data_IF_010504412279
#
_entry.id   IF_010504412279
#
_cell.length_a   1.000
_cell.length_b   1.000
_cell.length_c   1.000
_cell.angle_alpha   90.00
_cell.angle_beta   90.00
_cell.angle_gamma   90.00
#
_symmetry.space_group_name_H-M   'P 1'
#
loop_
_entity.id
_entity.type
_entity.pdbx_description
1 polymer ?
#
# COMPACT_ATOMS: atom_id res chain seq x y z
N UNK A 1 -32.69 18.44 13.08
CA UNK A 1 -31.41 18.06 12.57
C UNK A 1 -30.55 19.03 14.21
N UNK A 2 -29.85 19.04 14.69
CA UNK A 2 -29.17 19.90 15.41
C UNK A 2 -27.92 20.19 14.56
N UNK A 3 -28.03 21.19 14.52
CA UNK A 3 -26.39 22.07 13.29
C UNK A 3 -25.52 21.63 14.54
N UNK A 4 -24.34 21.36 13.67
CA UNK A 4 -23.25 21.24 14.85
C UNK A 4 -22.43 22.73 14.55
N UNK A 5 -22.59 23.17 15.89
CA UNK A 5 -21.94 24.40 16.29
C UNK A 5 -20.35 24.15 16.26
N UNK A 6 -19.47 24.45 15.39
CA UNK A 6 -18.28 24.52 15.07
C UNK A 6 -17.15 25.23 15.97
N UNK A 7 -17.98 24.87 17.43
CA UNK A 7 -17.09 25.94 18.67
C UNK A 7 -15.49 25.05 18.67
N UNK A 8 -15.09 24.01 18.49
CA UNK A 8 -13.78 23.61 18.54
C UNK A 8 -13.39 23.41 17.17
N UNK A 9 -12.22 23.89 16.82
CA UNK A 9 -11.37 24.02 15.54
C UNK A 9 -11.04 22.68 15.11
N UNK A 10 -10.60 21.76 15.99
CA UNK A 10 -10.80 19.88 15.99
C UNK A 10 -11.35 18.90 15.36
N UNK A 11 -12.46 19.84 15.07
CA UNK A 11 -13.40 19.25 14.42
C UNK A 11 -13.28 19.56 12.80
N UNK A 12 -12.90 20.97 13.04
CA UNK A 12 -12.55 21.03 11.44
C UNK A 12 -11.43 20.39 10.99
N UNK A 13 -10.66 19.71 11.25
CA UNK A 13 -9.50 18.71 11.04
C UNK A 13 -10.55 16.73 10.52
N UNK A 14 -11.33 16.91 11.30
CA UNK A 14 -11.90 15.27 10.81
C UNK A 14 -13.20 15.58 9.96
N UNK A 15 -13.70 16.76 9.80
CA UNK A 15 -14.87 16.91 9.15
C UNK A 15 -14.93 16.69 7.27
N UNK A 16 -15.86 15.35 7.02
CA UNK A 16 -15.60 14.94 5.90
C UNK A 16 -16.50 15.88 4.61
N UNK A 17 -16.36 15.56 3.87
CA UNK A 17 -17.39 16.43 2.82
C UNK A 17 -19.32 16.14 3.12
N UNK A 18 -19.46 14.94 3.52
CA UNK A 18 -20.85 14.67 3.84
C UNK A 18 -21.31 15.62 4.88
N UNK A 19 -20.32 15.54 6.01
CA UNK A 19 -20.26 16.44 7.31
C UNK A 19 -20.37 17.85 6.99
N UNK A 20 -19.63 18.20 6.14
CA UNK A 20 -19.63 20.18 5.72
C UNK A 20 -21.55 20.66 5.09
N UNK A 21 -21.50 19.11 3.66
CA UNK A 21 -22.69 19.26 3.52
C UNK A 21 -24.30 19.99 4.56
N UNK A 22 -24.11 18.56 5.66
CA UNK A 22 -24.63 18.05 6.68
C UNK A 22 -25.19 19.82 7.28
N UNK A 23 -23.96 20.58 7.41
CA UNK A 23 -23.52 21.63 8.80
C UNK A 23 -23.79 22.85 7.82
N UNK A 24 -24.12 22.75 6.72
CA UNK A 24 -23.71 23.75 5.37
C UNK A 24 -23.27 24.73 5.35
N UNK A 25 -21.76 24.21 5.56
CA UNK A 25 -20.75 25.05 5.12
C UNK A 25 -19.40 24.74 3.82
N UNK A 26 -18.91 25.41 2.89
CA UNK A 26 -18.52 25.08 1.43
C UNK A 26 -17.12 24.83 2.06
N UNK A 27 -16.47 23.76 1.37
CA UNK A 27 -15.45 22.82 1.61
C UNK A 27 -13.74 24.30 1.91
N UNK A 28 -14.52 25.06 0.64
CA UNK A 28 -13.59 26.43 0.73
C UNK A 28 -13.61 27.28 1.87
N UNK A 29 -14.53 27.32 2.58
CA UNK A 29 -14.80 28.52 3.61
C UNK A 29 -14.35 27.36 5.29
N UNK A 30 -14.32 26.83 5.25
CA UNK A 30 -13.96 25.61 6.03
C UNK A 30 -12.17 25.76 6.19
N UNK A 31 -11.98 25.94 5.44
CA UNK A 31 -10.40 25.81 4.61
C UNK A 31 -9.76 27.01 5.41
N UNK A 32 -10.18 28.10 4.74
CA UNK A 32 -10.47 30.11 4.93
C UNK A 32 -10.66 29.62 6.80
N UNK A 33 -11.31 29.25 7.29
CA UNK A 33 -11.22 29.23 8.96
C UNK A 33 -10.39 28.79 9.52
N UNK A 34 -9.73 27.48 8.83
CA UNK A 34 -8.92 26.79 9.35
C UNK A 34 -7.51 27.35 9.20
N UNK A 35 -6.92 27.96 7.82
CA UNK A 35 -5.64 28.44 7.53
C UNK A 35 -5.50 29.85 8.55
N UNK A 36 -7.05 30.45 8.80
CA UNK A 36 -6.57 31.47 9.46
C UNK A 36 -6.28 31.46 11.17
N UNK A 37 -6.91 29.88 11.51
CA UNK A 37 -6.31 29.81 12.85
C UNK A 37 -5.23 29.50 12.58
N UNK A 38 -4.61 28.72 11.83
CA UNK A 38 -2.82 28.43 12.24
C UNK A 38 -2.02 28.99 11.94
N UNK A 39 -2.68 30.30 11.74
CA UNK A 39 -2.12 31.74 11.66
C UNK A 39 -1.54 32.23 13.15
N UNK A 40 -2.89 31.85 14.19
CA UNK A 40 -2.95 33.41 14.83
C UNK A 40 -2.87 32.31 16.04
N UNK A 41 -2.96 30.93 15.91
CA UNK A 41 -3.19 29.91 17.22
C UNK A 41 -1.94 29.12 17.02
N UNK A 42 -1.04 28.86 17.90
CA UNK A 42 -0.02 28.10 18.32
C UNK A 42 -0.40 26.30 18.31
N UNK A 43 -1.58 26.42 19.39
CA UNK A 43 -2.14 25.05 20.01
C UNK A 43 -2.71 24.68 18.10
N UNK A 44 -3.80 25.41 17.77
CA UNK A 44 -3.46 24.88 16.38
C UNK A 44 -2.51 24.25 15.32
N UNK A 45 -1.34 24.83 15.64
CA UNK A 45 -0.32 24.37 14.52
C UNK A 45 0.01 23.65 15.23
N UNK A 46 0.07 23.05 16.67
CA UNK A 46 0.36 21.83 17.38
C UNK A 46 -0.50 20.52 17.11
N UNK A 47 -2.02 21.08 17.08
CA UNK A 47 -2.64 19.67 16.55
C UNK A 47 -3.01 19.06 14.76
N UNK A 48 -2.33 20.49 13.82
CA UNK A 48 -2.30 20.26 12.81
C UNK A 48 -1.01 19.17 12.38
N UNK A 49 0.09 19.59 13.23
CA UNK A 49 1.23 19.12 12.90
C UNK A 49 0.51 17.27 13.16
N UNK A 50 0.12 17.00 14.36
CA UNK A 50 -0.46 15.85 14.37
C UNK A 50 -1.49 15.43 13.78
N UNK A 51 -2.08 15.62 13.20
CA UNK A 51 -2.82 15.96 12.50
C UNK A 51 -1.96 15.10 10.90
N UNK A 52 -1.19 16.01 10.32
CA UNK A 52 -0.27 15.52 9.31
C UNK A 52 0.49 14.28 9.30
N UNK A 53 0.69 13.77 10.66
CA UNK A 53 1.62 12.78 11.07
C UNK A 53 0.62 11.52 11.42
N UNK A 54 -0.65 11.65 10.73
CA UNK A 54 -2.09 10.53 11.10
C UNK A 54 -2.15 9.96 12.88
N UNK A 55 -1.58 10.72 13.26
CA UNK A 55 -2.01 10.51 14.62
C UNK A 55 -3.29 10.12 15.14
N UNK A 56 -3.89 9.26 16.26
CA UNK A 56 -5.27 9.36 16.46
C UNK A 56 -5.46 10.58 17.17
N UNK A 57 -6.21 10.83 16.86
CA UNK A 57 -7.95 10.36 15.94
C UNK A 57 -7.91 10.87 14.45
N UNK A 58 -6.94 11.63 14.12
CA UNK A 58 -6.52 11.99 12.57
C UNK A 58 -6.71 11.41 11.12
N UNK A 59 -6.27 9.79 11.16
CA UNK A 59 -6.19 9.32 10.52
C UNK A 59 -7.41 8.83 8.99
N UNK A 60 -8.42 9.75 9.30
CA UNK A 60 -9.50 10.06 8.26
C UNK A 60 -9.96 11.40 8.07
N UNK A 61 -8.84 12.24 8.92
CA UNK A 61 -8.89 14.11 8.39
C UNK A 61 -9.30 14.54 7.21
N UNK A 62 -9.90 15.06 6.73
CA UNK A 62 -10.50 15.78 5.15
C UNK A 62 -9.02 16.66 5.02
N UNK A 63 -8.22 17.30 5.63
CA UNK A 63 -7.30 17.45 5.53
C UNK A 63 -6.11 17.31 4.40
N UNK A 64 -6.44 15.99 4.61
CA UNK A 64 -5.34 14.98 3.28
C UNK A 64 -6.18 15.07 2.13
N UNK A 65 -7.35 15.39 1.93
CA UNK A 65 -8.13 15.16 0.62
C UNK A 65 -7.22 16.69 -0.70
N UNK A 66 -7.00 15.97 -1.44
CA UNK A 66 -6.88 17.32 -2.83
C UNK A 66 -7.99 18.10 -2.81
N UNK A 67 -7.45 18.97 -3.49
CA UNK A 67 -8.02 20.45 -3.66
C UNK A 67 -7.92 20.28 -5.51
N UNK A 68 -8.01 20.50 -6.32
CA UNK A 68 -7.75 20.31 -7.81
C UNK A 68 -6.52 19.32 -7.79
N UNK A 69 -5.53 19.83 -8.37
CA UNK A 69 -4.05 19.40 -9.05
C UNK A 69 -2.92 19.10 -8.21
N UNK A 70 -3.10 18.93 -6.72
CA UNK A 70 -2.39 18.69 -5.38
C UNK A 70 -2.65 17.53 -4.78
N UNK A 71 -1.84 16.43 -4.75
CA UNK A 71 -2.32 15.04 -4.03
C UNK A 71 -2.77 15.36 -2.55
N UNK A 72 -1.89 16.00 -1.55
CA UNK A 72 -2.48 16.21 -0.28
C UNK A 72 -2.03 17.51 -0.17
N UNK A 73 -3.35 18.09 -0.01
CA UNK A 73 -3.23 19.51 0.82
C UNK A 73 -2.87 19.81 1.93
N UNK A 74 -2.77 18.29 3.28
CA UNK A 74 -2.28 18.99 4.58
C UNK A 74 -0.44 19.03 4.23
N UNK A 75 0.11 18.99 3.47
CA UNK A 75 1.48 19.05 3.06
C UNK A 75 1.66 20.81 2.36
N UNK A 76 0.71 20.79 1.53
CA UNK A 76 0.70 22.06 0.42
C UNK A 76 0.79 23.50 1.65
N UNK A 77 -0.64 23.13 2.67
CA UNK A 77 -0.85 23.78 3.69
C UNK A 77 0.00 24.10 4.88
N UNK A 78 1.00 23.09 5.20
CA UNK A 78 2.19 23.30 5.82
C UNK A 78 3.27 24.15 5.31
N UNK A 79 3.30 23.37 3.52
CA UNK A 79 4.32 24.82 2.92
C UNK A 79 4.35 26.23 2.98
N UNK A 80 2.52 26.33 2.48
CA UNK A 80 2.59 27.89 2.65
C UNK A 80 2.59 28.30 4.26
N UNK A 81 1.88 27.78 4.96
CA UNK A 81 1.48 28.73 6.38
C UNK A 81 3.11 28.21 7.23
N UNK A 82 3.91 27.32 7.36
CA UNK A 82 4.98 27.09 8.07
C UNK A 82 6.33 28.02 7.69
N UNK A 83 6.91 28.84 8.58
CA UNK A 83 8.45 28.71 9.35
C UNK A 83 9.08 27.73 8.75
N UNK A 84 10.33 28.07 7.47
CA UNK A 84 11.37 26.83 6.72
C UNK A 84 11.89 25.98 7.91
N UNK A 85 12.06 26.22 9.45
CA UNK A 85 12.69 25.80 10.49
C UNK A 85 11.42 24.51 10.83
N UNK A 86 9.64 25.23 11.26
CA UNK A 86 8.73 24.53 11.43
C UNK A 86 8.66 23.57 10.24
N UNK A 87 8.44 23.94 9.28
CA UNK A 87 7.78 22.66 8.06
C UNK A 87 9.15 21.89 8.20
N UNK A 88 10.47 22.22 8.35
CA UNK A 88 10.93 21.23 8.03
C UNK A 88 10.92 20.28 8.96
N UNK A 89 11.01 20.74 10.55
CA UNK A 89 10.60 19.56 11.81
C UNK A 89 9.15 18.71 11.66
N UNK A 90 8.05 19.18 11.05
CA UNK A 90 7.24 18.89 10.60
C UNK A 90 7.31 17.66 9.52
N UNK A 91 8.32 17.96 8.21
CA UNK A 91 8.56 16.89 7.25
C UNK A 91 9.27 15.59 7.69
N UNK A 92 10.58 16.12 8.47
CA UNK A 92 11.08 15.26 9.25
C UNK A 92 10.00 14.36 10.14
N UNK A 93 9.16 14.68 11.21
CA UNK A 93 8.40 14.27 12.29
C UNK A 93 7.69 12.81 11.03
N UNK A 94 7.27 13.60 9.86
CA UNK A 94 6.52 12.27 9.19
C UNK A 94 7.31 11.28 8.51
N UNK A 95 8.04 11.60 7.71
CA UNK A 95 9.08 10.87 7.40
C UNK A 95 9.77 9.73 8.42
N UNK A 96 10.22 10.16 9.70
CA UNK A 96 11.10 9.39 10.55
C UNK A 96 9.96 8.56 11.53
N UNK A 97 8.49 9.34 11.37
CA UNK A 97 7.42 8.88 12.06
C UNK A 97 7.39 7.04 11.98
N UNK A 98 7.59 6.52 13.05
CA UNK A 98 6.94 5.34 13.38
C UNK A 98 5.40 4.89 13.10
N UNK A 99 4.63 5.65 12.95
CA UNK A 99 3.27 5.37 12.96
C UNK A 99 3.27 4.51 11.48
N UNK A 100 2.30 3.70 11.48
CA UNK A 100 1.93 2.62 10.65
C UNK A 100 0.52 3.11 9.76
N UNK A 101 0.05 4.00 10.24
CA UNK A 101 -0.98 4.90 9.26
C UNK A 101 -0.51 6.00 8.23
N UNK A 102 0.54 5.99 8.34
CA UNK A 102 1.30 7.31 7.69
C UNK A 102 1.18 6.37 6.05
N UNK A 103 0.67 6.89 5.38
CA UNK A 103 1.14 6.13 3.59
C UNK A 103 2.37 5.99 3.25
N UNK A 104 2.64 5.09 2.40
CA UNK A 104 3.89 5.39 1.93
C UNK A 104 4.13 6.60 0.33
N UNK A 105 3.19 6.81 -0.32
CA UNK A 105 3.04 8.16 -0.86
C UNK A 105 3.24 9.56 -0.25
N UNK A 106 2.29 9.72 1.12
CA UNK A 106 2.02 11.13 2.02
C UNK A 106 3.29 10.97 2.44
N UNK A 107 4.31 10.25 2.90
CA UNK A 107 6.22 10.04 3.26
C UNK A 107 6.54 10.23 2.39
N UNK A 108 6.61 9.73 1.44
CA UNK A 108 7.46 10.58 -0.55
C UNK A 108 7.49 11.85 -0.68
N UNK A 109 6.13 12.25 -0.45
CA UNK A 109 5.82 13.34 -0.53
C UNK A 109 6.53 14.29 0.32
N UNK A 110 6.45 14.06 1.62
CA UNK A 110 6.98 15.19 1.93
C UNK A 110 8.91 14.72 2.40
N UNK A 111 9.05 13.74 2.44
CA UNK A 111 10.73 13.18 1.68
C UNK A 111 11.35 14.25 0.78
N UNK A 112 10.81 14.16 -0.40
CA UNK A 112 10.91 15.28 -1.77
C UNK A 112 10.80 16.63 -1.30
N UNK A 113 10.04 17.54 -0.79
CA UNK A 113 9.96 18.40 0.13
C UNK A 113 11.36 18.89 1.28
N UNK A 114 11.37 17.57 1.91
CA UNK A 114 12.63 17.62 2.54
C UNK A 114 13.95 17.78 2.56
N UNK A 115 14.16 16.86 1.65
CA UNK A 115 14.98 17.23 0.28
C UNK A 115 15.30 18.73 -0.14
N UNK A 116 14.74 18.89 -0.94
CA UNK A 116 14.45 20.02 -1.55
C UNK A 116 14.97 21.31 -0.35
N UNK A 117 14.11 20.89 1.01
CA UNK A 117 14.28 22.75 1.97
C UNK A 117 16.01 22.17 2.68
N UNK A 118 16.56 21.02 2.71
CA UNK A 118 16.97 20.64 3.29
C UNK A 118 16.80 20.09 4.38
N UNK A 119 17.83 18.37 4.90
CA UNK A 119 17.23 17.87 6.10
C UNK A 119 17.72 18.89 7.40
N UNK A 120 19.12 19.27 7.39
CA UNK A 120 19.12 20.45 8.20
C UNK A 120 19.50 19.71 9.67
N UNK A 121 18.97 20.02 11.24
CA UNK A 121 19.56 19.51 12.02
C UNK A 121 18.96 17.82 12.52
N UNK A 122 17.97 17.19 11.38
CA UNK A 122 17.17 15.81 11.15
C UNK A 122 18.51 14.90 10.56
N UNK A 123 19.54 15.75 9.53
CA UNK A 123 20.64 14.76 9.09
C UNK A 123 20.99 13.46 9.63
N UNK A 124 21.52 13.71 11.43
CA UNK A 124 21.83 12.78 12.36
C UNK A 124 20.70 11.44 12.27
N UNK A 125 20.10 11.96 12.19
CA UNK A 125 18.57 11.03 12.67
C UNK A 125 17.87 10.06 11.29
N UNK A 126 18.33 10.73 9.69
CA UNK A 126 18.12 10.43 8.83
C UNK A 126 19.34 9.28 8.52
N UNK A 127 20.50 9.72 9.03
CA UNK A 127 22.46 9.13 8.80
C UNK A 127 21.50 7.35 9.78
N UNK A 128 20.98 7.97 10.97
CA UNK A 128 21.05 6.90 12.18
C UNK A 128 19.89 5.53 10.95
N UNK A 129 18.72 6.01 11.14
CA UNK A 129 17.76 5.14 10.47
C UNK A 129 18.33 5.00 9.06
N UNK A 130 19.11 5.09 7.94
CA UNK A 130 19.66 4.62 6.93
C UNK A 130 20.58 3.41 7.50
N UNK A 131 21.12 3.95 8.20
CA UNK A 131 22.09 3.23 8.60
C UNK A 131 22.29 1.88 9.29
N UNK A 132 21.12 1.87 10.26
CA UNK A 132 20.95 1.12 11.03
C UNK A 132 19.93 -0.12 11.22
N UNK A 133 19.36 0.35 9.90
CA UNK A 133 18.05 -0.40 9.42
C UNK A 133 18.47 -1.47 8.43
N UNK A 134 18.38 -2.80 8.79
CA UNK A 134 18.48 -4.22 7.86
C UNK A 134 17.38 -4.52 7.64
N UNK A 135 17.93 -4.78 5.87
CA UNK A 135 16.57 -5.46 4.99
C UNK A 135 16.06 -6.41 5.81
N UNK A 136 15.05 -6.63 5.62
CA UNK A 136 13.85 -7.85 5.64
C UNK A 136 14.04 -9.04 5.78
N UNK A 137 14.55 -10.36 6.09
CA UNK A 137 14.80 -11.40 6.01
C UNK A 137 13.86 -12.28 4.78
N UNK A 138 14.60 -12.53 3.61
CA UNK A 138 13.63 -13.50 2.46
C UNK A 138 13.51 -14.89 2.58
N UNK A 139 12.03 -15.76 2.71
CA UNK A 139 12.71 -16.94 2.87
C UNK A 139 13.30 -17.79 1.65
N UNK A 140 14.32 -18.56 1.81
CA UNK A 140 15.04 -19.68 0.72
C UNK A 140 14.32 -20.63 -0.11
N UNK A 141 14.75 -20.56 -1.52
CA UNK A 141 14.14 -21.97 -1.35
C UNK A 141 14.24 -22.65 -1.12
N UNK A 142 15.40 -23.24 -0.44
CA UNK A 142 16.13 -24.39 -0.05
C UNK A 142 14.74 -24.80 1.26
N UNK A 143 14.34 -23.76 2.32
CA UNK A 143 13.69 -23.77 3.26
C UNK A 143 12.12 -24.01 2.88
N UNK A 144 11.91 -23.40 1.96
CA UNK A 144 10.44 -23.68 0.94
C UNK A 144 9.96 -24.93 0.63
N UNK A 145 11.49 -25.50 0.23
CA UNK A 145 11.71 -27.11 -0.58
C UNK A 145 11.23 -28.39 1.08
N UNK A 146 11.74 -27.93 2.06
CA UNK A 146 11.47 -28.66 2.97
C UNK A 146 9.86 -28.62 3.82
N UNK A 147 9.52 -27.58 3.36
CA UNK A 147 8.26 -27.45 3.79
C UNK A 147 7.38 -28.64 3.46
N UNK A 148 6.74 -29.71 4.34
CA UNK A 148 6.11 -30.45 3.91
C UNK A 148 4.46 -30.32 3.45
N UNK A 149 4.22 -29.57 1.63
CA UNK A 149 3.03 -29.47 1.43
C UNK A 149 2.84 -30.08 0.16
N UNK A 150 1.78 -30.28 -0.57
CA UNK A 150 1.52 -30.84 -2.11
C UNK A 150 1.74 -29.88 -2.63
N UNK A 151 2.57 -28.66 -2.58
CA UNK A 151 2.63 -27.41 -3.24
C UNK A 151 1.96 -26.15 -3.43
N UNK A 152 0.89 -26.17 -2.78
CA UNK A 152 -0.17 -25.23 -3.43
C UNK A 152 -0.59 -24.06 -1.89
N UNK A 153 -0.95 -25.23 -1.30
CA UNK A 153 -1.31 -25.29 0.63
C UNK A 153 -0.36 -25.24 1.45
N UNK A 154 0.94 -24.34 1.82
CA UNK A 154 2.12 -24.08 2.92
C UNK A 154 0.90 -24.03 3.51
N UNK A 155 1.56 -25.41 4.40
CA UNK A 155 0.76 -25.36 6.20
C UNK A 155 2.07 -24.47 6.92
N UNK A 156 1.11 -23.22 7.25
CA UNK A 156 2.12 -22.20 8.41
C UNK A 156 0.93 -21.95 9.46
N UNK A 157 2.04 -21.67 10.24
CA UNK A 157 1.25 -21.66 11.76
C UNK A 157 0.29 -20.31 11.77
N UNK A 158 -1.24 -20.41 12.13
CA UNK A 158 -1.99 -19.52 12.10
C UNK A 158 -2.12 -18.73 13.94
N UNK A 159 -2.22 -17.62 14.08
CA UNK A 159 -2.59 -17.61 15.80
C UNK A 159 -3.70 -18.42 15.93
N UNK A 160 -4.18 -18.98 17.08
CA UNK A 160 -5.40 -19.41 17.01
C UNK A 160 -6.48 -18.46 17.77
N UNK A 161 -5.90 -16.91 18.35
CA UNK A 161 -6.84 -15.88 18.76
C UNK A 161 -6.84 -14.80 17.53
N UNK A 162 -7.85 -13.85 17.59
CA UNK A 162 -8.03 -12.52 17.03
C UNK A 162 -6.92 -11.90 17.39
N UNK A 163 -7.09 -11.43 18.90
CA UNK A 163 -5.64 -10.39 19.32
C UNK A 163 -4.28 -10.81 18.55
N UNK A 164 -4.03 -12.24 19.00
CA UNK A 164 -2.58 -12.81 18.12
C UNK A 164 -2.71 -12.78 16.49
N UNK A 165 -3.83 -12.53 15.67
CA UNK A 165 -4.06 -11.92 14.44
C UNK A 165 -3.10 -11.03 14.61
N UNK A 166 -4.37 -10.14 15.38
CA UNK A 166 -4.16 -8.24 15.19
C UNK A 166 -2.37 -7.82 15.67
N UNK A 167 -2.40 -8.72 16.45
CA UNK A 167 -0.07 -8.43 16.81
C UNK A 167 0.48 -8.79 16.28
N UNK A 168 0.30 -9.65 14.98
CA UNK A 168 0.91 -10.59 13.89
C UNK A 168 0.88 -9.40 12.74
N UNK A 169 -0.42 -8.65 12.62
CA UNK A 169 -0.10 -7.80 11.21
C UNK A 169 0.01 -6.85 11.97
N UNK A 170 0.59 -5.73 13.34
CA UNK A 170 0.58 -4.55 13.69
C UNK A 170 2.27 -4.81 13.65
N UNK A 171 2.93 -6.06 14.13
CA UNK A 171 4.56 -6.29 14.11
C UNK A 171 4.34 -6.38 13.00
N UNK A 172 4.22 -6.65 11.65
CA UNK A 172 4.86 -6.59 10.27
C UNK A 172 4.40 -5.17 9.66
N UNK A 173 3.77 -4.61 10.06
CA UNK A 173 3.31 -3.07 9.59
C UNK A 173 4.52 -2.59 10.32
N UNK A 174 4.71 -2.78 11.61
CA UNK A 174 5.89 -1.97 11.75
C UNK A 174 7.04 -2.38 11.51
N UNK A 175 7.39 -3.73 11.48
CA UNK A 175 8.53 -3.41 10.18
C UNK A 175 8.77 -3.02 9.07
N UNK A 176 7.61 -3.37 8.36
CA UNK A 176 7.40 -2.34 6.77
C UNK A 176 7.71 -0.89 6.88
N UNK A 177 7.18 -0.32 8.12
CA UNK A 177 7.53 1.20 8.60
C UNK A 177 8.72 1.33 8.56
N UNK A 178 9.67 0.78 9.31
CA UNK A 178 11.15 0.80 9.20
C UNK A 178 12.21 0.51 7.89
N UNK A 179 11.55 -0.09 7.47
CA UNK A 179 12.05 -0.50 6.29
C UNK A 179 11.85 0.85 5.34
N UNK A 180 10.31 1.03 5.14
CA UNK A 180 10.30 2.56 4.36
C UNK A 180 10.96 4.07 4.63
N UNK A 181 10.71 3.82 6.36
CA UNK A 181 11.54 5.09 6.55
C UNK A 181 13.22 5.22 6.25
N UNK A 182 13.57 4.13 6.17
CA UNK A 182 15.14 3.96 5.70
C UNK A 182 15.20 3.93 4.27
N UNK A 183 14.34 3.74 3.34
CA UNK A 183 14.37 3.74 1.93
C UNK A 183 14.26 5.60 1.60
N UNK A 184 13.26 5.85 2.21
CA UNK A 184 13.17 7.37 2.44
C UNK A 184 14.47 8.20 2.81
N UNK A 185 15.47 8.16 3.88
CA UNK A 185 16.00 8.39 4.60
C UNK A 185 17.36 8.63 3.64
N UNK A 186 17.59 7.27 2.67
CA UNK A 186 18.50 6.91 1.96
C UNK A 186 18.57 8.03 0.79
N UNK A 187 16.93 8.13 0.07
CA UNK A 187 16.19 9.10 -0.67
C UNK A 187 16.95 11.04 -0.63
N UNK A 188 16.99 10.94 0.39
CA UNK A 188 16.75 12.71 0.93
C UNK A 188 18.56 12.52 1.19
N UNK A 189 19.05 12.00 1.92
CA UNK A 189 20.72 11.97 1.92
C UNK A 189 21.19 11.75 0.58
N UNK A 190 20.85 10.93 -0.62
CA UNK A 190 21.92 10.63 -1.53
C UNK A 190 20.96 11.02 -2.98
N UNK A 191 19.93 11.48 -3.23
CA UNK A 191 19.18 11.59 -4.42
C UNK A 191 17.92 9.84 -4.50
N UNK A 192 16.78 10.94 -5.61
CA UNK A 192 16.14 10.06 -5.43
C UNK A 192 16.43 8.71 -5.78
N UNK A 193 17.09 8.45 -6.95
CA UNK A 193 17.93 7.59 -7.57
C UNK A 193 18.86 6.74 -6.71
N UNK A 194 18.99 7.17 -5.33
CA UNK A 194 19.91 6.59 -4.39
C UNK A 194 18.91 4.79 -4.49
N UNK A 195 20.51 3.98 -4.96
CA UNK A 195 19.66 3.02 -5.58
C UNK A 195 19.18 1.58 -4.09
N UNK A 196 17.63 1.60 -4.13
CA UNK A 196 17.33 0.46 -4.74
C UNK A 196 17.67 -0.77 -3.86
N UNK A 197 18.71 -0.94 -3.04
CA UNK A 197 18.40 -1.81 -1.52
C UNK A 197 16.86 -1.50 -1.44
N UNK A 198 15.69 -1.57 -2.28
CA UNK A 198 14.70 -1.11 -1.50
C UNK A 198 14.24 -1.83 -0.46
N UNK A 199 13.26 -2.28 -0.69
CA UNK A 199 11.90 -3.13 1.09
C UNK A 199 13.18 -4.72 1.01
N UNK A 200 13.57 -5.19 0.04
CA UNK A 200 14.94 -6.20 0.05
C UNK A 200 16.16 -5.96 -0.69
N UNK A 201 16.82 -6.93 -0.13
CA UNK A 201 18.03 -6.62 -1.11
C UNK A 201 17.63 -7.03 -2.91
N UNK A 202 19.03 -6.58 -3.86
CA UNK A 202 18.80 -6.41 -4.98
C UNK A 202 18.85 -7.93 -5.24
N UNK A 203 19.31 -9.14 -4.80
CA UNK A 203 18.87 -10.67 -5.16
C UNK A 203 17.64 -10.87 -4.55
N UNK A 204 17.09 -10.37 -3.54
CA UNK A 204 15.47 -10.59 -3.77
C UNK A 204 14.47 -10.08 -4.40
N UNK A 205 14.95 -9.34 -5.72
CA UNK A 205 14.18 -8.73 -6.91
C UNK A 205 14.41 -9.74 -7.99
N UNK A 206 15.36 -10.79 -7.88
CA UNK A 206 16.01 -11.45 -9.08
C UNK A 206 14.79 -12.56 -8.99
N UNK A 207 14.73 -12.32 -10.53
CA UNK A 207 13.40 -12.76 -11.57
C UNK A 207 12.26 -12.59 -10.92
N UNK A 208 11.92 -11.51 -10.46
CA UNK A 208 11.19 -10.37 -10.26
C UNK A 208 10.07 -10.29 -11.76
N UNK A 209 9.19 -10.41 -12.07
CA UNK A 209 8.25 -9.94 -12.75
C UNK A 209 7.82 -8.44 -13.35
N UNK A 210 8.61 -8.03 -14.36
CA UNK A 210 8.62 -6.81 -14.67
C UNK A 210 8.19 -6.65 -16.22
N UNK A 211 7.54 -4.85 -16.09
CA UNK A 211 7.33 -4.62 -17.58
C UNK A 211 7.69 -3.10 -17.93
N UNK A 212 8.19 -2.55 -18.86
CA UNK A 212 8.27 -0.97 -18.74
C UNK A 212 6.95 -0.29 -18.96
N UNK A 213 6.37 -1.03 -19.65
CA UNK A 213 4.72 -0.55 -19.73
C UNK A 213 4.27 -0.31 -18.15
N UNK A 214 4.23 -1.23 -17.39
CA UNK A 214 3.71 -1.01 -15.92
C UNK A 214 4.90 -0.36 -15.37
N UNK A 215 6.19 -0.12 -15.53
CA UNK A 215 7.45 1.18 -14.97
C UNK A 215 6.85 2.58 -15.06
N UNK A 216 6.50 2.95 -16.63
CA UNK A 216 5.61 3.85 -16.95
C UNK A 216 4.71 4.19 -16.15
N UNK A 217 3.60 2.94 -15.88
CA UNK A 217 2.12 3.82 -15.80
C UNK A 217 1.95 3.62 -14.27
N UNK A 218 2.81 3.21 -13.52
CA UNK A 218 3.10 3.59 -12.01
C UNK A 218 4.15 5.00 -11.96
N UNK A 219 5.21 5.39 -12.43
CA UNK A 219 5.48 6.32 -12.56
C UNK A 219 4.69 7.25 -13.00
N UNK A 220 4.10 7.59 -14.11
CA UNK A 220 2.51 8.49 -13.97
C UNK A 220 1.88 9.00 -12.94
N UNK A 221 1.22 8.16 -12.03
CA UNK A 221 0.47 8.45 -11.30
C UNK A 221 1.13 8.66 -10.27
N UNK A 222 2.08 8.11 -9.67
CA UNK A 222 2.94 8.39 -8.25
C UNK A 222 3.08 9.78 -8.03
N UNK A 223 3.16 10.49 -9.00
CA UNK A 223 3.43 12.15 -8.80
C UNK A 223 4.77 12.42 -7.72
N UNK A 224 5.30 12.06 -7.83
CA UNK A 224 6.53 11.97 -6.80
C UNK A 224 8.05 11.43 -7.54
N UNK A 225 9.38 12.14 -7.73
CA UNK A 225 10.56 11.35 -7.69
C UNK A 225 10.89 10.61 -6.66
N UNK A 226 10.47 10.77 -5.68
CA UNK A 226 10.60 9.73 -4.35
C UNK A 226 10.13 8.65 -4.06
N UNK A 227 9.21 7.72 -5.00
CA UNK A 227 8.99 7.11 -5.42
C UNK A 227 9.10 6.42 -7.02
N UNK A 228 9.91 5.12 -6.81
CA UNK A 228 10.04 4.38 -7.71
C UNK A 228 9.40 3.24 -8.25
N UNK A 229 8.99 2.72 -9.76
CA UNK A 229 8.29 1.45 -9.75
C UNK A 229 8.59 0.54 -9.20
N UNK A 230 9.98 0.28 -8.89
CA UNK A 230 10.21 -1.06 -8.05
C UNK A 230 10.53 -0.94 -6.60
N UNK A 231 9.39 -0.06 -6.20
CA UNK A 231 9.21 0.27 -4.35
C UNK A 231 7.84 -1.09 -4.32
N UNK A 232 7.09 -1.25 -5.70
CA UNK A 232 5.71 -1.96 -5.55
C UNK A 232 6.05 -3.02 -6.41
N UNK A 233 7.42 -3.47 -6.41
CA UNK A 233 7.43 -5.03 -6.44
C UNK A 233 7.51 -6.00 -5.80
N UNK A 234 6.30 -6.17 -5.04
CA UNK A 234 6.29 -7.31 -3.90
C UNK A 234 7.10 -8.52 -3.43
N UNK A 235 7.97 -8.47 -3.09
CA UNK A 235 8.71 -9.59 -2.19
C UNK A 235 7.89 -10.75 -1.83
N UNK A 236 7.32 -11.64 -1.70
CA UNK A 236 5.97 -12.28 -1.31
C UNK A 236 6.65 -13.21 -0.21
N UNK A 237 7.96 -13.64 -0.62
CA UNK A 237 8.60 -14.56 -0.01
C UNK A 237 9.08 -13.50 1.56
N UNK A 238 8.92 -12.30 1.68
CA UNK A 238 9.77 -11.41 3.13
C UNK A 238 8.92 -11.79 4.22
N UNK A 239 9.70 -12.00 4.66
CA UNK A 239 9.46 -12.48 6.59
C UNK A 239 9.48 -11.49 7.33
N UNK A 240 8.11 -10.83 7.95
CA UNK A 240 7.67 -9.62 8.45
C UNK A 240 7.63 -10.11 9.98
N UNK A 241 6.84 -10.87 10.40
CA UNK A 241 6.42 -11.24 11.46
C UNK A 241 6.39 -12.45 12.17
N UNK A 242 6.69 -13.08 13.54
CA UNK A 242 6.06 -14.16 13.67
C UNK A 242 4.83 -14.26 14.44
N UNK A 243 4.28 -15.93 14.23
CA UNK A 243 3.17 -15.66 15.09
C UNK A 243 2.81 -15.87 16.55
N UNK A 244 3.96 -16.42 16.62
CA UNK A 244 4.69 -16.59 18.65
C UNK A 244 5.91 -16.42 18.91
N UNK A 245 6.48 -15.81 20.00
CA UNK A 245 7.37 -16.00 20.38
C UNK A 245 8.70 -16.76 19.82
N UNK A 246 9.66 -16.82 19.48
CA UNK A 246 10.24 -18.34 18.82
C UNK A 246 9.95 -19.14 17.54
N UNK A 247 9.00 -18.95 17.07
CA UNK A 247 8.38 -19.41 16.16
C UNK A 247 8.80 -19.26 14.69
N UNK A 248 8.67 -19.89 13.72
CA UNK A 248 9.42 -19.27 12.36
C UNK A 248 8.70 -18.23 11.64
N UNK A 249 9.29 -17.15 11.32
CA UNK A 249 8.62 -15.47 11.43
C UNK A 249 7.57 -16.15 9.67
N UNK A 250 6.19 -15.36 9.47
CA UNK A 250 5.90 -15.93 8.60
C UNK A 250 5.91 -14.80 7.56
N UNK A 251 5.71 -15.35 6.16
CA UNK A 251 6.09 -14.34 4.77
C UNK A 251 4.67 -13.14 4.73
N UNK A 252 4.96 -12.07 3.74
CA UNK A 252 4.14 -11.46 3.21
C UNK A 252 2.62 -12.31 2.58
N UNK A 253 3.25 -13.29 1.58
CA UNK A 253 2.21 -13.94 1.33
C UNK A 253 1.43 -14.99 2.53
N UNK A 254 2.03 -15.29 3.33
CA UNK A 254 1.13 -16.36 4.52
C UNK A 254 0.62 -15.19 5.42
N UNK A 255 0.89 -13.97 5.88
CA UNK A 255 0.17 -13.23 6.50
C UNK A 255 -0.99 -12.65 5.72
N UNK A 256 -0.95 -12.17 3.96
CA UNK A 256 -2.18 -11.88 3.26
C UNK A 256 -3.28 -13.35 3.61
N UNK A 257 -2.83 -14.74 2.90
CA UNK A 257 -3.56 -15.59 3.23
C UNK A 257 -3.77 -16.08 4.85
N UNK A 258 -3.31 -15.59 6.17
CA UNK A 258 -4.39 -15.72 7.19
C UNK A 258 -5.60 -14.40 6.89
N UNK A 259 -5.02 -13.22 6.81
CA UNK A 259 -6.24 -11.90 6.66
C UNK A 259 -7.40 -12.98 5.52
N UNK A 260 -7.36 -13.44 4.47
CA UNK A 260 -8.20 -13.68 3.34
C UNK A 260 -8.41 -15.30 4.13
N UNK A 261 -8.51 -16.09 5.06
CA UNK A 261 -9.12 -17.15 5.63
C UNK A 261 -9.75 -16.48 6.99
N UNK A 262 -9.12 -15.23 7.54
CA UNK A 262 -9.72 -15.39 9.23
C UNK A 262 -10.89 -14.55 8.81
N UNK A 263 -11.63 -14.80 9.52
CA UNK A 263 -13.53 -13.98 9.22
C UNK A 263 -13.73 -12.53 9.95
N UNK A 264 -12.95 -12.38 11.13
CA UNK A 264 -12.90 -10.76 11.46
C UNK A 264 -12.31 -9.79 10.43
N UNK A 265 -11.42 -10.35 9.51
CA UNK A 265 -11.30 -9.14 8.47
C UNK A 265 -12.25 -8.58 7.04
N UNK A 266 -12.87 -9.60 7.88
CA UNK A 266 -14.04 -9.22 6.75
C UNK A 266 -15.54 -8.77 7.03
N UNK A 267 -15.47 -8.36 8.70
CA UNK A 267 -16.24 -7.42 9.66
C UNK A 267 -16.32 -6.13 9.18
N UNK A 268 -17.10 -5.51 9.36
CA UNK A 268 -16.92 -3.93 9.68
C UNK A 268 -16.54 -3.41 11.44
N UNK A 269 -15.49 -4.28 11.93
CA UNK A 269 -15.15 -3.84 13.38
C UNK A 269 -14.11 -3.02 13.42
N UNK A 270 -14.82 -2.27 14.20
CA UNK A 270 -14.22 -0.68 14.50
C UNK A 270 -12.26 -1.14 14.80
N UNK A 271 -12.05 -1.98 15.73
CA UNK A 271 -11.22 -2.19 16.08
C UNK A 271 -9.99 -3.12 14.84
N UNK A 272 -10.58 -4.07 14.58
CA UNK A 272 -9.50 -4.95 13.26
C UNK A 272 -9.54 -3.85 11.89
N UNK A 273 -10.64 -3.00 12.07
CA UNK A 273 -10.37 -2.62 10.21
C UNK A 273 -9.23 -1.68 10.38
N UNK A 274 -8.87 -0.67 11.39
CA UNK A 274 -7.43 0.07 11.12
C UNK A 274 -6.46 -0.96 11.62
N UNK A 275 -6.38 -2.23 11.93
CA UNK A 275 -4.78 -2.72 11.67
C UNK A 275 -4.76 -3.46 10.65
N UNK A 276 -5.58 -3.94 9.95
CA UNK A 276 -5.89 -4.44 8.57
C UNK A 276 -5.77 -3.54 7.53
N UNK A 277 -6.37 -1.94 7.50
CA UNK A 277 -5.51 -0.79 6.49
C UNK A 277 -4.52 -0.43 6.86
N UNK A 278 -3.65 -0.29 8.53
CA UNK A 278 -2.78 -0.15 8.62
C UNK A 278 -1.43 -1.68 8.08
N UNK A 279 -1.90 -2.41 7.90
CA UNK A 279 -1.68 -3.52 7.06
C UNK A 279 -1.22 -3.03 5.78
N UNK A 280 -2.22 -2.92 5.25
CA UNK A 280 -2.19 -2.79 3.77
C UNK A 280 -1.24 -1.52 3.02
N UNK A 281 -1.62 -0.69 3.85
CA UNK A 281 -0.55 0.73 3.94
C UNK A 281 0.93 0.60 3.81
N UNK A 282 1.42 -0.28 5.12
CA UNK A 282 2.99 -0.33 5.48
C UNK A 282 3.28 -1.41 4.56
N UNK A 283 2.52 -2.59 4.39
CA UNK A 283 3.44 -3.83 3.74
C UNK A 283 3.31 -3.75 2.35
N UNK A 284 1.90 -3.46 1.74
CA UNK A 284 1.53 -2.89 0.60
C UNK A 284 2.13 -1.79 -0.56
N UNK A 285 1.93 -1.22 0.43
CA UNK A 285 2.51 0.51 0.84
C UNK A 285 1.03 1.29 -0.47
N UNK A 286 0.14 0.62 -0.28
CA UNK A 286 -0.96 1.34 -1.17
C UNK A 286 -1.26 2.63 -0.42
N UNK A 287 -1.87 3.69 -1.50
CA UNK A 287 -1.61 5.33 -1.30
C UNK A 287 -2.87 5.14 -0.12
N UNK A 288 -2.68 5.98 0.64
CA UNK A 288 -3.45 6.58 2.11
C UNK A 288 -5.10 6.72 1.34
N UNK A 289 -5.52 7.00 0.09
CA UNK A 289 -6.61 7.19 -0.36
C UNK A 289 -7.29 6.31 -0.78
N UNK A 290 -6.81 5.11 -0.99
CA UNK A 290 -6.94 3.90 -1.57
C UNK A 290 -8.20 3.28 -0.48
N UNK A 291 -9.08 2.83 -1.01
CA UNK A 291 -9.99 1.99 0.02
C UNK A 291 -10.09 0.65 -0.55
N UNK A 292 -10.20 -0.13 0.57
CA UNK A 292 -9.76 -1.70 0.50
C UNK A 292 -11.82 -2.05 1.31
N UNK A 293 -12.32 -2.44 0.78
CA UNK A 293 -13.96 -2.63 0.98
C UNK A 293 -14.14 -3.87 1.76
N UNK A 294 -15.16 -4.10 1.96
CA UNK A 294 -15.60 -5.41 3.06
C UNK A 294 -15.55 -6.70 2.40
N UNK A 295 -14.45 -7.37 2.84
CA UNK A 295 -14.07 -8.82 2.47
C UNK A 295 -13.48 -8.44 0.64
N UNK A 296 -13.02 -7.30 0.27
CA UNK A 296 -12.08 -7.29 -0.53
C UNK A 296 -10.37 -7.12 0.01
N UNK A 297 -9.49 -7.23 -1.23
CA UNK A 297 -8.27 -7.50 -0.53
C UNK A 297 -7.45 -8.01 -1.34
N UNK A 298 -6.09 -8.85 -0.60
CA UNK A 298 -5.38 -8.85 -2.03
C UNK A 298 -4.77 -10.60 -1.09
N UNK A 299 -3.95 -11.27 -2.23
CA UNK A 299 -3.08 -12.59 -1.46
C UNK A 299 -2.54 -13.27 -2.98
N UNK A 300 -1.53 -13.93 -2.29
CA UNK A 300 -0.95 -14.54 -2.90
C UNK A 300 -0.51 -16.27 -2.93
N UNK A 301 -0.62 -16.70 -3.84
CA UNK A 301 -0.75 -18.55 -4.03
C UNK A 301 0.75 -18.89 -4.34
N UNK A 302 1.24 -19.49 -3.56
CA UNK A 302 2.79 -20.07 -4.19
C UNK A 302 2.24 -21.52 -5.45
N UNK A 303 2.91 -21.38 -6.05
CA UNK A 303 2.43 -22.50 -7.26
C UNK A 303 3.76 -23.39 -7.72
N UNK A 304 4.23 -24.49 -6.43
CA UNK A 304 5.20 -25.25 -6.35
C UNK A 304 5.54 -24.70 -5.37
N UNK A 305 7.37 -23.41 -5.32
CA UNK A 305 8.47 -23.24 -5.04
C UNK A 305 8.53 -21.57 -4.93
N UNK A 306 8.26 -21.56 -6.16
CA UNK A 306 8.34 -20.17 -6.76
C UNK A 306 7.45 -19.14 -5.98
N UNK A 307 8.23 -18.46 -5.96
CA UNK A 307 7.17 -17.00 -5.36
C UNK A 307 8.10 -15.83 -6.07
N UNK A 308 7.83 -15.64 -7.22
CA UNK A 308 8.81 -14.58 -8.23
C UNK A 308 8.62 -13.29 -7.78
N UNK A 309 8.93 -12.51 -7.44
CA UNK A 309 7.97 -10.65 -6.75
C UNK A 309 7.44 -10.06 -7.72
N UNK A 310 6.36 -9.61 -7.66
CA UNK A 310 5.56 -9.19 -8.81
C UNK A 310 5.06 -7.97 -8.57
N UNK A 311 4.39 -7.22 -9.41
CA UNK A 311 3.47 -5.85 -8.78
C UNK A 311 2.39 -5.96 -7.93
N UNK A 312 2.75 -5.10 -7.38
CA UNK A 312 1.61 -4.54 -6.58
C UNK A 312 1.10 -2.83 -6.18
N UNK A 313 0.40 -2.01 -7.04
CA UNK A 313 0.10 -0.88 -7.09
C UNK A 313 -1.43 -0.14 -7.14
N UNK A 314 -1.93 0.42 -5.94
CA UNK A 314 -2.68 1.19 -5.97
C UNK A 314 -2.76 2.41 -5.66
N UNK A 315 -3.19 3.43 -6.41
CA UNK A 315 -2.80 4.76 -6.50
C UNK A 315 -3.66 5.55 -5.87
N UNK A 316 -4.19 7.14 -6.04
CA UNK A 316 -4.83 7.54 -4.80
C UNK A 316 -6.16 7.47 -5.39
N UNK A 317 -7.53 7.38 -3.89
CA UNK A 317 -8.88 7.32 -4.76
C UNK A 317 -9.14 5.70 -5.57
N UNK A 318 -7.96 4.67 -5.78
CA UNK A 318 -8.48 4.02 -6.13
C UNK A 318 -9.18 2.89 -4.99
N UNK A 319 -9.67 1.81 -5.97
CA UNK A 319 -10.98 1.31 -4.83
C UNK A 319 -10.96 -0.47 -5.16
N UNK A 320 -10.62 -1.00 -4.23
CA UNK A 320 -11.08 -2.71 -4.39
C UNK A 320 -12.43 -2.71 -3.31
N UNK A 321 -13.28 -2.77 -4.09
CA UNK A 321 -14.77 -3.12 -3.55
C UNK A 321 -14.97 -3.97 -2.90
N UNK A 322 -16.55 -4.35 -2.41
CA UNK A 322 -16.22 -5.06 -1.45
C UNK A 322 -16.09 -6.41 -2.02
N UNK A 323 -15.96 -7.26 -1.64
CA UNK A 323 -16.36 -9.21 -2.16
C UNK A 323 -14.99 -8.98 -3.67
N UNK A 324 -14.33 -8.06 -3.69
CA UNK A 324 -13.15 -8.15 -4.85
C UNK A 324 -11.72 -8.38 -4.09
N UNK A 325 -11.60 -9.81 -4.44
CA UNK A 325 -10.17 -10.16 -4.33
C UNK A 325 -9.31 -10.34 -5.62
N UNK A 326 -8.23 -9.68 -5.17
CA UNK A 326 -6.97 -10.36 -6.54
C UNK A 326 -5.95 -11.15 -5.78
N UNK A 327 -5.46 -12.05 -6.93
CA UNK A 327 -4.42 -13.35 -6.42
C UNK A 327 -3.18 -12.16 -7.07
N UNK A 328 -2.47 -12.14 -6.71
CA UNK A 328 -1.36 -11.16 -7.43
C UNK A 328 0.45 -12.05 -7.84
N UNK A 329 0.08 -13.53 -8.01
CA UNK A 329 0.85 -14.37 -8.80
C UNK A 329 1.56 -13.45 -9.97
N UNK A 330 0.53 -13.02 -10.94
CA UNK A 330 1.07 -11.90 -11.98
C UNK A 330 1.66 -10.81 -11.58
N UNK A 331 0.54 -10.17 -10.24
CA UNK A 331 0.59 -8.80 -10.19
C UNK A 331 -0.84 -8.01 -11.02
N UNK A 332 -0.69 -6.78 -10.10
CA UNK A 332 -1.63 -5.99 -10.45
C UNK A 332 -1.03 -4.79 -9.80
N UNK A 333 -1.79 -3.65 -11.08
CA UNK A 333 -1.68 -2.43 -10.67
C UNK A 333 -2.81 -1.30 -11.19
N UNK A 334 -3.29 -0.25 -10.18
CA UNK A 334 -4.33 0.28 -9.95
C UNK A 334 -4.47 1.96 -9.89
N UNK A 335 -4.28 2.53 -11.15
CA UNK A 335 -4.54 3.75 -11.38
C UNK A 335 -5.09 4.09 -10.29
N UNK A 336 -4.90 5.85 -10.17
CA UNK A 336 -5.41 6.76 -9.33
C UNK A 336 -7.36 7.19 -9.74
N UNK A 337 -8.11 6.72 -9.11
CA UNK A 337 -9.73 6.75 -9.21
C UNK A 337 -10.18 5.88 -10.00
N UNK A 338 -9.61 4.34 -9.85
CA UNK A 338 -10.38 2.98 -10.31
C UNK A 338 -11.32 2.51 -9.10
N UNK A 339 -12.20 1.65 -9.62
CA UNK A 339 -13.10 0.92 -8.97
C UNK A 339 -12.79 -0.30 -9.55
N UNK A 340 -12.87 -1.52 -8.41
CA UNK A 340 -13.27 -2.92 -8.99
C UNK A 340 -14.27 -3.85 -7.83
N UNK A 341 -15.03 -4.00 -8.87
CA UNK A 341 -15.75 -4.62 -7.89
C UNK A 341 -17.37 -4.08 -6.92
N UNK A 342 -17.64 -4.30 -5.80
CA UNK A 342 -18.46 -3.56 -4.77
C UNK A 342 -19.81 -4.12 -4.82
N UNK A 343 -19.89 -5.04 -5.51
CA UNK A 343 -21.49 -5.67 -5.80
C UNK A 343 -21.45 -6.76 -4.50
N UNK A 344 -23.13 -7.86 -4.18
CA UNK A 344 -23.09 -8.42 -3.75
C UNK A 344 -22.43 -9.55 -3.64
N UNK A 345 -21.93 -10.09 -5.13
CA UNK A 345 -21.03 -11.04 -5.70
C UNK A 345 -19.55 -10.69 -5.52
N UNK A 346 -18.73 -11.94 -4.85
CA UNK A 346 -17.31 -11.86 -5.24
C UNK A 346 -17.33 -11.55 -6.56
N UNK A 347 -15.85 -11.51 -6.30
CA UNK A 347 -14.84 -11.01 -7.92
C UNK A 347 -13.32 -11.95 -7.76
N UNK A 348 -13.05 -12.75 -8.04
CA UNK A 348 -11.42 -13.12 -7.90
C UNK A 348 -11.19 -12.43 -9.14
N UNK A 349 -9.71 -11.73 -9.32
CA UNK A 349 -9.22 -11.26 -10.57
C UNK A 349 -8.15 -12.25 -10.07
N UNK A 350 -8.19 -13.13 -11.31
CA UNK A 350 -7.07 -13.96 -11.22
C UNK A 350 -5.74 -13.39 -12.18
N UNK A 351 -4.48 -13.28 -11.29
CA UNK A 351 -3.26 -12.79 -12.26
C UNK A 351 -2.47 -14.09 -13.02
N UNK A 352 -2.85 -15.04 -13.14
CA UNK A 352 -1.59 -16.01 -14.09
C UNK A 352 -2.95 -17.13 -14.73
N UNK A 353 -2.24 -17.80 -15.51
CA UNK A 353 -3.20 -19.24 -15.94
C UNK A 353 -2.16 -20.29 -15.46
N UNK A 354 -2.90 -21.53 -15.31
CA UNK A 354 -1.89 -22.87 -15.17
C UNK A 354 -2.02 -23.05 -16.69
N UNK A 355 -1.11 -23.66 -17.15
CA UNK A 355 -0.45 -24.03 -18.03
C UNK A 355 -0.38 -25.58 -17.92
N UNK A 356 -0.60 -26.69 -19.05
CA UNK A 356 -0.97 -28.22 -19.07
C UNK A 356 -0.20 -28.23 -20.51
N UNK A 357 0.91 -29.20 -20.20
CA UNK A 357 1.36 -29.41 -21.59
C UNK A 357 0.85 -31.00 -21.49
N UNK A 358 0.53 -31.22 -23.24
CA UNK A 358 0.19 -32.72 -23.13
C UNK A 358 1.14 -34.20 -22.88
N UNK A 359 0.27 -35.13 -22.19
CA UNK A 359 0.66 -36.15 -22.21
C UNK A 359 1.28 -36.02 -20.34
N UNK A 360 1.37 -34.87 -19.30
CA UNK A 360 1.53 -34.74 -17.91
C UNK A 360 0.42 -34.60 -16.72
N UNK A 361 0.93 -35.43 -16.05
CA UNK A 361 -0.42 -35.50 -14.70
C UNK A 361 -0.69 -33.88 -14.62
N UNK A 362 -2.02 -34.13 -14.13
CA UNK A 362 -2.78 -33.07 -13.95
C UNK A 362 -2.19 -31.85 -12.40
N UNK A 363 -1.61 -32.86 -12.00
CA UNK A 363 -0.90 -32.22 -10.76
C UNK A 363 0.75 -31.26 -10.93
N UNK A 364 1.28 -31.23 -12.17
CA UNK A 364 2.39 -30.48 -12.78
C UNK A 364 2.01 -29.51 -13.24
N UNK A 365 0.31 -29.09 -13.95
CA UNK A 365 -0.08 -27.90 -14.31
C UNK A 365 -0.38 -27.23 -13.04
N UNK A 366 -0.62 -27.56 -11.86
CA UNK A 366 -0.71 -26.66 -10.74
C UNK A 366 0.74 -25.89 -10.38
N UNK A 367 1.59 -26.52 -10.27
CA UNK A 367 3.16 -25.69 -10.68
C UNK A 367 3.29 -24.86 -11.11
N UNK A 368 3.03 -24.67 -12.78
CA UNK A 368 3.55 -24.31 -13.75
C UNK A 368 2.36 -23.28 -14.29
N UNK A 369 2.54 -21.96 -14.44
CA UNK A 369 1.69 -20.85 -14.47
C UNK A 369 2.07 -19.64 -15.24
N UNK A 370 1.16 -19.39 -15.89
CA UNK A 370 1.31 -18.01 -16.87
C UNK A 370 1.56 -16.67 -15.98
N UNK A 371 2.20 -16.10 -15.57
CA UNK A 371 2.05 -14.75 -15.34
C UNK A 371 1.00 -13.77 -15.94
N UNK A 372 0.72 -13.02 -15.44
CA UNK A 372 -0.19 -11.62 -16.42
C UNK A 372 -0.35 -10.20 -14.86
N UNK A 373 0.08 -9.31 -15.28
CA UNK A 373 -0.03 -8.13 -14.88
C UNK A 373 -1.25 -7.40 -15.04
N UNK A 374 -2.52 -7.53 -14.13
CA UNK A 374 -3.61 -6.87 -14.14
C UNK A 374 -3.12 -5.16 -14.01
N UNK A 375 -3.97 -4.86 -15.10
CA UNK A 375 -3.75 -3.33 -15.28
C UNK A 375 -5.31 -2.61 -14.89
N UNK A 376 -5.34 -1.84 -14.48
CA UNK A 376 -7.16 -0.85 -14.21
C UNK A 376 -6.20 0.40 -14.48
N UNK A 377 -6.10 1.42 -15.72
CA UNK A 377 -6.26 2.38 -15.75
C UNK A 377 -6.88 3.74 -14.98
N UNK A 378 -6.62 4.76 -15.26
CA UNK A 378 -7.37 5.71 -14.45
C UNK A 378 -8.71 6.11 -14.51
N UNK A 379 -9.70 6.08 -13.73
CA UNK A 379 -11.08 5.88 -13.71
C UNK A 379 -11.55 4.98 -13.90
N UNK A 380 -11.01 3.31 -14.58
CA UNK A 380 -11.63 2.53 -15.13
C UNK A 380 -12.33 1.46 -14.22
N UNK A 381 -13.32 0.95 -14.78
CA UNK A 381 -13.93 0.60 -13.63
C UNK A 381 -14.59 -1.15 -14.25
N UNK A 382 -14.26 -1.80 -13.68
CA UNK A 382 -14.37 -3.49 -13.49
C UNK A 382 -15.98 -3.36 -13.09
N UNK A 383 -16.76 -3.32 -13.88
CA UNK A 383 -18.18 -3.21 -13.12
C UNK A 383 -19.25 -4.61 -12.46
N UNK A 384 -19.69 -4.04 -11.48
CA UNK A 384 -20.50 -5.05 -10.45
C UNK A 384 -20.82 -6.32 -11.10
N UNK A 385 -21.77 -6.22 -12.59
CA UNK A 385 -22.23 -7.31 -13.37
C UNK A 385 -20.59 -8.75 -13.41
N UNK A 386 -19.65 -7.72 -13.46
CA UNK A 386 -18.57 -8.69 -13.66
C UNK A 386 -18.69 -9.97 -12.39
N UNK A 387 -18.72 -11.36 -12.37
CA UNK A 387 -19.10 -12.66 -11.41
C UNK A 387 -18.03 -13.41 -11.86
N UNK A 388 -17.76 -13.93 -10.48
CA UNK A 388 -16.95 -14.95 -10.96
C UNK A 388 -15.12 -14.48 -10.85
N UNK A 389 -14.69 -15.38 -12.05
CA UNK A 389 -13.21 -15.27 -12.16
C UNK A 389 -13.22 -14.64 -13.50
N UNK A 390 -12.36 -13.06 -13.31
CA UNK A 390 -11.60 -12.52 -14.10
C UNK A 390 -9.83 -13.05 -14.65
N UNK A 391 -10.17 -14.01 -15.30
CA UNK A 391 -8.88 -14.40 -15.72
C UNK A 391 -7.73 -13.35 -16.53
N UNK A 392 -7.03 -12.71 -15.72
CA UNK A 392 -6.28 -11.80 -16.74
C UNK A 392 -5.35 -12.78 -17.67
N UNK A 393 -4.52 -13.56 -17.22
CA UNK A 393 -3.78 -14.01 -18.72
C UNK A 393 -4.45 -14.22 -19.53
N UNK A 394 -5.86 -14.83 -19.84
CA UNK A 394 -6.58 -14.69 -21.33
C UNK A 394 -6.56 -13.58 -22.12
N UNK A 395 -5.96 -12.69 -21.26
CA UNK A 395 -6.21 -11.26 -21.92
C UNK A 395 -5.06 -10.64 -22.70
N UNK A 396 -3.85 -11.31 -22.32
CA UNK A 396 -2.23 -11.06 -22.60
C UNK A 396 -2.03 -11.02 -24.36
N UNK A 397 -3.19 -11.76 -24.84
CA UNK A 397 -2.76 -11.33 -25.98
C UNK A 397 -4.25 -10.80 -27.11
N UNK A 398 -5.19 -10.59 -26.25
CA UNK A 398 -7.02 -9.78 -26.72
C UNK A 398 -7.24 -8.80 -26.02
N UNK A 399 -8.08 -7.70 -26.47
CA UNK A 399 -8.96 -7.24 -25.59
C UNK A 399 -9.15 -7.13 -24.45
N UNK A 400 -9.50 -6.50 -23.24
CA UNK A 400 -10.50 -7.02 -22.38
C UNK A 400 -11.94 -6.38 -22.69
N UNK A 401 -12.82 -6.64 -22.24
CA UNK A 401 -14.20 -6.44 -22.46
C UNK A 401 -14.82 -5.27 -21.47
N UNK A 402 -13.73 -4.59 -20.76
CA UNK A 402 -13.93 -3.52 -19.79
C UNK A 402 -13.04 -2.31 -19.99
N UNK A 403 -13.47 -1.05 -20.50
CA UNK A 403 -12.83 -0.16 -20.78
C UNK A 403 -11.79 0.34 -20.17
N UNK A 404 -10.65 0.80 -20.04
CA UNK A 404 -9.58 0.82 -19.39
C UNK A 404 -9.17 -0.30 -18.24
N UNK A 405 -9.14 -1.43 -18.60
CA UNK A 405 -9.15 -2.74 -18.28
C UNK A 405 -8.05 -3.11 -19.06
N UNK A 406 -6.97 -3.76 -18.64
CA UNK A 406 -5.23 -4.55 -19.38
C UNK A 406 -5.11 -5.76 -18.84
N UNK A 407 -4.39 -6.20 -19.59
CA UNK A 407 -3.73 -7.59 -19.26
C UNK A 407 -2.04 -7.55 -19.96
N UNK A 408 -1.33 -7.85 -19.19
CA UNK A 408 0.04 -7.52 -19.71
C UNK A 408 1.20 -8.70 -19.14
N UNK A 409 1.61 -8.87 -20.70
CA UNK A 409 2.43 -10.44 -20.00
C UNK A 409 4.09 -9.64 -19.61
N UNK A 410 4.19 -9.59 -18.36
CA UNK A 410 5.50 -9.86 -17.77
C UNK A 410 6.59 -10.28 -18.11
N UNK A 411 7.97 -9.82 -18.47
CA UNK A 411 9.17 -10.46 -18.07
C UNK A 411 9.74 -10.80 -16.94
N UNK A 412 10.45 -12.15 -16.78
CA UNK A 412 11.32 -11.76 -15.76
C UNK A 412 12.85 -11.33 -15.41
N UNK A 413 12.97 -10.77 -14.86
CA UNK A 413 14.41 -9.84 -14.51
C UNK A 413 15.65 -10.87 -14.75
N UNK A 414 16.05 -10.55 -15.27
CA UNK A 414 17.25 -11.13 -15.75
C UNK A 414 17.22 -12.06 -16.97
N UNK A 415 16.30 -12.68 -17.09
CA UNK A 415 16.09 -13.37 -18.68
C UNK A 415 15.99 -12.15 -19.75
N UNK A 416 17.00 -12.55 -20.67
CA UNK A 416 17.10 -11.54 -21.86
C UNK A 416 16.91 -12.61 -23.12
N UNK A 417 15.88 -12.02 -23.87
CA UNK A 417 15.07 -12.48 -25.03
C UNK A 417 16.01 -13.60 -26.12
#
# INVERSE_FOLDING_TARGET
MNAVVLDDYRALLRITPDMLAAIGMEPETAKKIFVELLHHDAEAGNEFARACQFESPYGESWIHQAYGERPYLSLDLAHELFEPSRLRSLLAGIVLSDSVMIPYDYRAFAAEQLAALGPGQYLPDLQRVAEETQPLPVRSLATKIRTRSDGIDHLFDIPESVDGRLRLLMDASAAKTRETQAVLARRIIHGPDASSAGPAPEEALRGALVSPEVDQFVTEDVGTSFILPADYLMVWDQELAEPAPGSEPLTLAEILRICLMSPEFKLPDIRVRPVLLGFYRSALRISGRSIIGLSGGVFYVEHGADASPSYFYMGRDAVIGKGCTIDCVGGAVLQQGSFLGGGFMPILIHTHKHIRNAGEPGIAERKRVQPAVFMAMAGARLPMAAIGIFETADFTQAETPYEGIRAIAPIKQGEQR
#
